data_IF_510577861251
#
_entry.id   IF_510577861251
#
_cell.length_a   1.000
_cell.length_b   1.000
_cell.length_c   1.000
_cell.angle_alpha   90.00
_cell.angle_beta   90.00
_cell.angle_gamma   90.00
#
_symmetry.space_group_name_H-M   'P 1'
#
loop_
_entity.id
_entity.type
_entity.pdbx_description
1 polymer ?
#
# COMPACT_ATOMS: atom_id res chain seq x y z
N UNK A 1 12.07 -15.83 -2.33
CA UNK A 1 10.79 -14.64 -1.12
C UNK A 1 9.80 -15.63 -0.69
N UNK A 2 9.91 -16.41 0.45
CA UNK A 2 8.11 -16.55 0.61
C UNK A 2 7.30 -15.80 1.06
N UNK A 3 6.13 -16.27 0.27
CA UNK A 3 4.96 -15.20 0.12
C UNK A 3 4.43 -15.68 1.72
N UNK A 4 4.68 -14.43 1.92
CA UNK A 4 3.35 -14.34 3.38
C UNK A 4 2.20 -14.57 2.82
N UNK A 5 1.32 -15.44 4.03
CA UNK A 5 -0.38 -14.92 3.23
C UNK A 5 -0.52 -13.37 3.75
N UNK A 6 -1.59 -13.39 2.83
CA UNK A 6 -1.99 -11.61 3.14
C UNK A 6 -2.71 -12.11 4.79
N UNK A 7 -2.60 -10.72 5.65
CA UNK A 7 -3.10 -10.49 7.00
C UNK A 7 -4.44 -11.13 6.78
N UNK A 8 -4.78 -11.70 8.33
CA UNK A 8 -6.68 -11.86 8.33
C UNK A 8 -6.95 -11.91 9.56
N UNK A 9 -7.12 -10.23 9.84
CA UNK A 9 -6.93 -10.83 11.56
C UNK A 9 -8.26 -10.59 12.45
N UNK A 10 -9.43 -10.55 12.01
CA UNK A 10 -10.94 -10.13 11.72
C UNK A 10 -11.00 -8.93 11.73
N UNK A 11 -10.45 -7.82 11.07
CA UNK A 11 -11.17 -6.53 11.22
C UNK A 11 -9.90 -5.80 9.89
N UNK A 12 -10.69 -4.93 8.75
CA UNK A 12 -10.39 -4.17 7.81
C UNK A 12 -8.91 -3.29 8.74
N UNK A 13 -8.98 -2.50 9.54
CA UNK A 13 -7.60 -2.07 10.27
C UNK A 13 -6.78 -2.73 10.74
N UNK A 14 -7.15 -3.77 11.14
CA UNK A 14 -5.63 -5.21 11.31
C UNK A 14 -5.12 -5.40 10.00
N UNK A 15 -6.04 -5.63 9.20
CA UNK A 15 -5.28 -6.51 7.62
C UNK A 15 -4.53 -5.41 7.35
N UNK A 16 -4.66 -3.84 7.30
CA UNK A 16 -4.23 -2.63 6.57
C UNK A 16 -3.09 -2.29 7.48
N UNK A 17 -3.42 -2.55 8.80
CA UNK A 17 -2.20 -2.12 9.38
C UNK A 17 -0.87 -3.44 9.47
N UNK A 18 -1.14 -4.54 9.86
CA UNK A 18 -0.49 -5.76 9.24
C UNK A 18 0.16 -5.86 7.66
N UNK A 19 -0.41 -5.45 6.83
CA UNK A 19 -0.05 -5.29 5.32
C UNK A 19 0.65 -4.13 5.46
N UNK A 20 0.53 -2.75 5.74
CA UNK A 20 1.47 -1.57 5.05
C UNK A 20 2.61 -1.52 6.60
N UNK A 21 2.75 -1.95 7.22
CA UNK A 21 3.26 -1.86 8.23
C UNK A 21 5.00 -2.42 7.94
N UNK A 22 4.51 -3.69 7.21
CA UNK A 22 5.93 -3.91 6.83
C UNK A 22 6.91 -3.67 5.52
N UNK A 23 5.66 -3.25 4.97
CA UNK A 23 6.10 -2.11 3.49
C UNK A 23 6.57 -0.56 4.09
N UNK A 24 6.60 -0.16 4.81
CA UNK A 24 6.96 1.39 5.52
C UNK A 24 8.23 1.18 6.44
N UNK A 25 8.26 -0.19 6.80
CA UNK A 25 9.76 -0.37 7.72
C UNK A 25 10.39 -0.86 6.35
N UNK A 26 10.58 -1.56 5.32
CA UNK A 26 11.21 -2.09 4.34
C UNK A 26 11.52 -0.79 3.83
N UNK A 27 10.85 -0.02 3.35
CA UNK A 27 11.03 1.37 2.51
C UNK A 27 12.00 2.22 3.58
N UNK A 28 11.93 2.30 4.90
CA UNK A 28 12.71 2.87 5.69
C UNK A 28 13.98 2.55 5.63
N UNK A 29 14.31 1.19 5.18
CA UNK A 29 15.44 0.88 5.94
C UNK A 29 16.29 1.43 4.37
N UNK A 30 17.73 1.70 4.86
CA UNK A 30 18.74 2.40 3.81
C UNK A 30 18.71 1.07 2.65
N UNK A 31 18.96 -0.05 2.80
CA UNK A 31 18.80 -0.78 1.58
C UNK A 31 17.59 -1.11 0.88
N UNK A 32 16.27 -0.71 1.45
CA UNK A 32 15.12 -1.27 0.89
C UNK A 32 14.73 -0.02 0.10
N UNK A 33 15.00 1.55 0.85
CA UNK A 33 14.96 2.84 -0.02
C UNK A 33 15.81 3.03 -1.28
N UNK A 34 17.07 2.77 -0.99
CA UNK A 34 18.30 2.53 -2.33
C UNK A 34 17.63 1.69 -3.31
N UNK A 35 17.42 0.06 -3.25
CA UNK A 35 16.54 -0.49 -3.75
C UNK A 35 14.96 0.01 -4.35
N UNK A 36 13.93 0.64 -3.47
CA UNK A 36 12.95 0.68 -4.35
C UNK A 36 13.39 2.20 -5.52
N UNK A 37 14.16 3.21 -5.04
CA UNK A 37 14.56 4.60 -6.10
C UNK A 37 15.24 4.08 -7.30
N UNK A 38 16.06 2.66 -7.01
CA UNK A 38 16.40 2.29 -8.41
C UNK A 38 15.41 1.21 -8.65
N UNK A 39 14.55 0.94 -8.52
CA UNK A 39 13.54 0.21 -9.52
C UNK A 39 12.75 1.20 -10.28
N UNK A 40 12.33 1.97 -9.64
CA UNK A 40 11.88 3.84 -9.90
C UNK A 40 13.19 4.62 -11.02
N UNK A 41 13.75 4.61 -10.91
CA UNK A 41 15.06 5.24 -11.36
C UNK A 41 14.95 4.24 -13.48
N UNK A 42 15.29 2.84 -13.03
CA UNK A 42 15.42 2.26 -13.91
C UNK A 42 14.15 1.73 -14.72
N UNK A 43 13.07 2.38 -14.18
CA UNK A 43 11.76 2.26 -14.88
C UNK A 43 11.99 3.48 -16.23
N UNK A 44 12.22 3.05 -16.82
CA UNK A 44 12.52 4.44 -18.39
C UNK A 44 10.64 4.06 -18.95
N UNK A 45 10.17 5.11 -19.04
CA UNK A 45 8.79 5.20 -20.06
C UNK A 45 8.74 4.05 -21.42
N UNK A 46 10.50 4.23 -21.68
CA UNK A 46 10.50 3.74 -23.12
C UNK A 46 11.38 3.11 -23.53
N UNK A 47 11.74 1.97 -22.16
CA UNK A 47 13.03 1.18 -22.91
C UNK A 47 13.86 0.09 -21.82
N UNK A 48 12.93 -0.29 -20.59
CA UNK A 48 13.09 -1.60 -20.21
C UNK A 48 11.37 -1.80 -19.87
N UNK A 49 11.21 -2.99 -19.51
CA UNK A 49 9.86 -3.73 -19.91
C UNK A 49 9.18 -3.72 -18.68
N UNK A 50 8.08 -2.24 -18.78
CA UNK A 50 7.69 -2.15 -17.64
C UNK A 50 6.22 -3.27 -17.31
N UNK A 51 6.53 -4.45 -17.67
CA UNK A 51 6.10 -5.67 -16.96
C UNK A 51 6.03 -5.43 -15.61
N UNK A 52 7.39 -5.51 -15.24
CA UNK A 52 7.82 -5.76 -13.78
C UNK A 52 7.12 -4.50 -12.87
N UNK A 53 7.11 -3.22 -13.23
CA UNK A 53 6.55 -1.99 -12.32
C UNK A 53 4.84 -2.39 -12.30
N UNK A 54 4.54 -3.06 -14.02
CA UNK A 54 2.87 -3.50 -13.58
C UNK A 54 2.47 -4.58 -13.12
N UNK A 55 3.35 -5.68 -12.96
CA UNK A 55 3.27 -6.92 -12.09
C UNK A 55 3.52 -6.49 -10.61
N UNK A 56 4.26 -5.73 -10.18
CA UNK A 56 4.82 -5.29 -8.68
C UNK A 56 3.37 -4.45 -8.44
N UNK A 57 2.69 -3.64 -9.44
CA UNK A 57 1.58 -2.68 -8.28
C UNK A 57 0.36 -3.31 -8.96
N UNK A 58 0.16 -4.53 -10.13
CA UNK A 58 -0.97 -5.20 -9.79
C UNK A 58 -0.74 -6.37 -8.69
N UNK A 59 0.37 -7.38 -8.12
CA UNK A 59 0.22 -7.66 -7.22
C UNK A 59 -0.39 -6.84 -5.75
N UNK A 60 0.07 -5.60 -5.81
CA UNK A 60 -0.14 -4.89 -4.75
C UNK A 60 -1.80 -4.35 -4.71
N UNK A 61 -2.58 -4.19 -6.26
CA UNK A 61 -3.61 -4.22 -6.22
C UNK A 61 -4.83 -5.28 -6.01
N UNK A 62 -4.27 -6.64 -5.99
CA UNK A 62 -4.64 -7.64 -5.77
C UNK A 62 -4.42 -7.97 -4.04
N UNK A 63 -3.61 -7.84 -3.86
CA UNK A 63 -3.48 -7.94 -2.25
C UNK A 63 -4.40 -6.69 -1.56
N UNK A 64 -4.62 -5.68 -2.36
CA UNK A 64 -5.68 -4.54 -1.62
C UNK A 64 -6.75 -4.72 -2.00
N UNK A 65 -7.00 -5.63 -3.29
CA UNK A 65 -8.57 -5.34 -3.23
C UNK A 65 -9.15 -7.38 -2.67
N UNK A 66 -8.66 -8.15 -1.87
CA UNK A 66 -8.78 -8.82 -1.08
C UNK A 66 -8.67 -8.54 0.04
N UNK A 67 -8.41 -7.66 0.60
CA UNK A 67 -8.64 -7.24 2.24
C UNK A 67 -9.55 -6.70 2.38
N UNK A 68 -9.70 -5.79 1.43
CA UNK A 68 -11.55 -5.35 1.11
C UNK A 68 -12.54 -5.86 0.74
N UNK A 69 -12.27 -6.86 0.13
CA UNK A 69 -13.44 -8.01 0.19
C UNK A 69 -13.60 -8.67 1.24
N UNK A 70 -12.89 -8.86 2.35
CA UNK A 70 -12.82 -9.62 3.36
C UNK A 70 -13.76 -8.90 4.14
N UNK A 71 -13.29 -7.58 4.30
CA UNK A 71 -13.82 -6.53 5.15
C UNK A 71 -15.33 -6.71 4.66
N UNK A 72 -15.93 -6.05 3.04
CA UNK A 72 -16.94 -6.47 2.91
C UNK A 72 -18.23 -7.72 3.20
N UNK A 73 -17.29 -8.67 3.20
CA UNK A 73 -17.80 -9.72 3.88
C UNK A 73 -18.11 -10.02 5.29
N UNK A 74 -17.38 -9.18 6.05
CA UNK A 74 -17.53 -8.74 7.68
C UNK A 74 -18.75 -8.00 8.01
N UNK A 75 -19.33 -7.38 6.80
CA UNK A 75 -20.01 -6.27 6.52
C UNK A 75 -19.28 -4.33 7.50
N UNK A 76 -17.84 -4.67 7.27
CA UNK A 76 -17.08 -3.62 7.66
C UNK A 76 -17.64 -3.13 6.49
N UNK A 77 -17.22 -1.51 6.89
CA UNK A 77 -17.30 -0.47 5.92
C UNK A 77 -15.84 -0.12 5.36
N UNK A 78 -15.76 -0.52 4.18
CA UNK A 78 -14.57 -0.92 3.81
C UNK A 78 -14.69 0.16 2.63
N UNK A 79 -13.12 1.02 2.04
CA UNK A 79 -13.07 2.18 1.08
C UNK A 79 -12.90 1.62 -0.29
N UNK A 80 -12.94 2.15 -1.16
CA UNK A 80 -12.93 2.13 -2.61
C UNK A 80 -11.21 1.65 -2.69
N UNK A 81 -10.65 0.43 -3.69
CA UNK A 81 -9.07 0.49 -4.01
C UNK A 81 -8.63 1.77 -4.57
N UNK A 82 -9.14 2.22 -4.81
CA UNK A 82 -8.23 3.78 -5.46
C UNK A 82 -8.32 4.49 -4.13
N UNK A 83 -8.93 4.39 -3.04
CA UNK A 83 -8.89 5.54 -2.15
C UNK A 83 -7.99 4.53 -1.29
N UNK A 84 -7.56 3.64 -1.10
CA UNK A 84 -6.73 2.72 -0.32
C UNK A 84 -5.22 2.84 -1.06
N UNK A 85 -5.28 2.82 -2.61
CA UNK A 85 -4.09 3.08 -2.67
C UNK A 85 -3.71 5.12 -3.00
N UNK A 86 -4.60 5.75 -3.05
CA UNK A 86 -4.29 7.13 -3.12
C UNK A 86 -3.79 7.67 -1.48
N UNK A 87 -4.54 7.16 -0.50
CA UNK A 87 -4.36 7.27 1.04
C UNK A 87 -3.05 6.75 1.69
N UNK A 88 -2.77 5.48 1.46
CA UNK A 88 -1.88 4.79 1.80
C UNK A 88 -0.38 4.32 1.37
N UNK A 89 -1.02 3.62 0.26
CA UNK A 89 0.40 3.04 -0.63
C UNK A 89 1.17 4.49 -1.57
N UNK A 90 0.30 5.46 -2.10
CA UNK A 90 1.18 6.04 -2.61
C UNK A 90 1.65 6.74 -1.65
N UNK A 91 1.16 7.69 -0.69
CA UNK A 91 2.24 8.27 0.51
C UNK A 91 3.51 7.79 0.94
N UNK A 92 3.03 6.35 1.03
CA UNK A 92 4.58 5.44 1.53
C UNK A 92 5.27 5.42 0.51
N UNK A 93 5.10 5.54 -1.03
CA UNK A 93 6.28 5.22 -1.61
C UNK A 93 6.98 6.61 -1.77
N UNK A 94 5.80 7.78 -1.99
CA UNK A 94 6.38 9.16 -2.49
C UNK A 94 7.57 9.78 -1.20
N UNK A 95 7.17 9.30 -0.17
CA UNK A 95 8.13 9.73 0.97
C UNK A 95 9.31 8.59 1.03
N UNK A 96 9.30 7.18 0.50
CA UNK A 96 10.39 6.45 -0.01
C UNK A 96 11.36 7.47 -0.81
N UNK A 97 10.35 7.61 -2.22
CA UNK A 97 11.27 8.51 -3.12
C UNK A 97 12.05 9.17 -2.49
N UNK A 98 11.62 10.27 -2.31
CA UNK A 98 12.03 11.42 -1.63
C UNK A 98 12.59 11.49 -0.58
N UNK A 99 13.28 10.40 0.32
CA UNK A 99 13.96 10.72 1.73
C UNK A 99 13.04 11.39 2.46
N UNK A 100 12.11 11.12 2.90
CA UNK A 100 11.06 11.91 3.66
C UNK A 100 10.95 10.71 5.02
N UNK A 101 10.51 10.91 6.48
CA UNK A 101 10.43 10.10 7.23
C UNK A 101 9.53 9.12 7.25
N UNK A 102 9.43 7.99 7.67
CA UNK A 102 8.61 6.53 7.13
C UNK A 102 9.15 5.39 8.37
N UNK A 103 8.34 4.78 8.42
CA UNK A 103 7.82 3.78 9.37
C UNK A 103 6.77 3.67 9.50
N UNK A 104 6.76 2.48 10.98
CA UNK A 104 5.07 1.81 11.35
C UNK A 104 4.71 3.21 11.72
N UNK A 105 4.96 3.89 12.65
CA UNK A 105 3.91 5.29 12.88
C UNK A 105 3.31 6.31 11.65
N UNK A 106 4.07 5.93 10.58
CA UNK A 106 3.48 6.39 9.50
C UNK A 106 2.50 5.95 8.65
N UNK A 107 3.24 4.67 8.55
CA UNK A 107 1.75 3.29 8.25
C UNK A 107 -0.04 3.62 9.27
N UNK A 108 0.73 3.71 10.14
CA UNK A 108 -0.61 3.57 11.35
C UNK A 108 -1.47 4.81 10.93
N UNK A 109 -0.94 5.93 11.02
CA UNK A 109 -1.48 7.35 10.83
C UNK A 109 -2.15 7.19 9.56
N UNK A 110 -1.24 6.85 8.35
CA UNK A 110 -2.20 6.36 6.91
C UNK A 110 -3.47 5.57 6.78
N UNK A 111 -3.18 5.02 7.69
CA UNK A 111 -4.38 3.62 7.62
C UNK A 111 -6.00 3.88 8.77
N UNK A 112 -5.26 5.08 9.67
CA UNK A 112 -6.11 5.28 10.74
C UNK A 112 -7.15 6.58 10.25
N UNK A 113 -6.71 7.28 9.14
CA UNK A 113 -7.25 8.40 8.51
C UNK A 113 -7.95 8.07 7.26
N UNK A 114 -7.36 7.07 6.79
CA UNK A 114 -8.47 6.41 5.60
C UNK A 114 -9.63 6.00 6.47
N UNK A 115 -9.92 5.02 7.09
CA UNK A 115 -10.68 4.96 8.08
C UNK A 115 -11.98 5.19 9.06
N UNK A 116 -11.54 5.86 9.18
CA UNK A 116 -11.89 7.61 10.01
C UNK A 116 -12.72 8.10 8.96
N UNK A 117 -12.33 8.11 7.85
CA UNK A 117 -13.06 9.07 6.89
C UNK A 117 -14.87 8.62 6.27
N UNK A 118 -15.37 9.60 6.02
CA UNK A 118 -16.64 9.37 5.26
C UNK A 118 -17.00 8.92 4.25
N UNK A 119 -17.67 8.17 3.96
CA UNK A 119 -17.77 7.44 2.92
C UNK A 119 -18.02 8.07 1.31
N UNK A 120 -17.05 8.49 0.49
CA UNK A 120 -17.15 9.95 -0.70
C UNK A 120 -18.33 9.27 -1.32
N UNK A 121 -19.24 10.09 -1.41
CA UNK A 121 -20.31 10.02 -3.09
C UNK A 121 -20.01 9.88 -3.68
N UNK A 122 -20.90 8.79 -4.86
CA UNK A 122 -20.06 8.14 -5.94
C UNK A 122 -20.25 10.05 -6.51
N UNK A 123 -19.35 10.27 -7.37
CA UNK A 123 -19.39 11.66 -8.40
C UNK A 123 -18.26 12.85 -8.16
N UNK A 124 -17.60 12.56 -7.79
CA UNK A 124 -16.84 13.98 -7.10
C UNK A 124 -15.56 14.08 -8.14
#
# INVERSE_FOLDING_TARGET
>A
MRERPLPDTGSLRGDLLAWARPIATSLASREGSSFFRAVIATTTPAGADGSLRRAALNRRSEQMELMLERARKRGEKAPDLVELLDHVLAPLYMRALFGRPLGKAVADRLVDRLIARPKRPPGG
#
